data_IF_398539159020
#
_entry.id   IF_398539159020
#
_cell.length_a   1.000
_cell.length_b   1.000
_cell.length_c   1.000
_cell.angle_alpha   90.00
_cell.angle_beta   90.00
_cell.angle_gamma   90.00
#
_symmetry.space_group_name_H-M   'P 1'
#
loop_
_entity.id
_entity.type
_entity.pdbx_description
1 polymer ?
#
# COMPACT_ATOMS: atom_id res chain seq x y z
N UNK A 1 -0.57 11.55 -3.94
CA UNK A 1 -1.93 11.09 -4.36
C UNK A 1 -2.92 10.91 -3.38
N UNK A 2 -2.45 11.21 -1.90
CA UNK A 2 -3.46 11.29 -0.76
C UNK A 2 -3.78 9.71 -0.26
N UNK A 3 -3.24 8.65 -0.40
CA UNK A 3 -3.69 7.34 -0.11
C UNK A 3 -3.79 6.93 1.48
N UNK A 4 -2.42 7.57 1.90
CA UNK A 4 -2.39 7.48 3.21
C UNK A 4 -3.22 8.27 4.00
N UNK A 5 -3.73 9.20 3.38
CA UNK A 5 -4.65 10.19 4.24
C UNK A 5 -5.81 9.49 3.74
N UNK A 6 -6.31 8.90 3.48
CA UNK A 6 -7.87 8.06 2.71
C UNK A 6 -8.24 7.19 3.87
N UNK A 7 -6.86 6.14 3.74
CA UNK A 7 -6.66 5.30 4.84
C UNK A 7 -6.83 5.68 6.41
N UNK A 8 -6.10 6.45 6.59
CA UNK A 8 -5.75 7.34 7.98
C UNK A 8 -7.43 7.67 8.36
N UNK A 9 -8.21 8.25 7.17
CA UNK A 9 -9.90 8.52 7.58
C UNK A 9 -10.23 7.50 7.63
N UNK A 10 -10.37 6.60 6.82
CA UNK A 10 -11.32 5.41 7.43
C UNK A 10 -10.51 4.81 8.80
N UNK A 11 -9.72 4.97 8.85
CA UNK A 11 -9.42 4.57 10.58
C UNK A 11 -10.04 5.06 11.40
N UNK A 12 -9.57 6.34 11.33
CA UNK A 12 -9.76 7.57 12.19
C UNK A 12 -11.88 7.70 12.40
N UNK A 13 -12.53 7.82 11.12
CA UNK A 13 -13.68 7.71 11.08
C UNK A 13 -14.58 6.59 10.87
N UNK A 14 -14.80 5.33 10.84
CA UNK A 14 -15.00 3.96 10.76
C UNK A 14 -14.32 3.36 11.35
N UNK A 15 -13.02 3.30 12.13
CA UNK A 15 -12.91 1.70 12.60
C UNK A 15 -12.20 1.22 11.91
N UNK A 16 -11.47 1.28 10.72
CA UNK A 16 -10.87 0.40 10.27
C UNK A 16 -9.44 0.52 10.83
N UNK A 17 -8.53 -0.88 10.35
CA UNK A 17 -7.31 -1.09 10.63
C UNK A 17 -6.50 -1.21 9.30
N UNK A 18 -5.31 -0.53 9.91
CA UNK A 18 -4.21 -0.29 8.21
C UNK A 18 -3.63 -1.44 8.12
N UNK A 19 -3.63 -2.28 7.00
CA UNK A 19 -2.67 -3.33 7.17
C UNK A 19 -1.84 -3.09 5.89
N UNK A 20 -0.81 -3.16 5.47
CA UNK A 20 0.14 -2.85 4.61
C UNK A 20 0.60 -4.09 4.32
N UNK A 21 0.80 -4.23 2.61
CA UNK A 21 1.49 -5.23 2.31
C UNK A 21 3.32 -5.29 2.21
N UNK A 22 3.71 -4.10 2.75
CA UNK A 22 5.66 -3.88 2.62
C UNK A 22 5.21 -3.78 4.27
N UNK A 23 4.24 -3.95 5.48
CA UNK A 23 4.16 -4.20 6.71
C UNK A 23 5.07 -5.04 6.97
N UNK A 24 5.63 -6.11 6.82
CA UNK A 24 6.04 -6.79 7.20
C UNK A 24 7.47 -6.96 7.35
N UNK A 25 7.47 -6.86 6.04
CA UNK A 25 9.24 -6.63 5.31
C UNK A 25 10.15 -4.92 5.86
N UNK A 26 9.46 -4.43 6.16
CA UNK A 26 9.54 -3.07 6.98
C UNK A 26 9.93 -3.46 8.51
N UNK A 27 8.88 -4.26 9.45
CA UNK A 27 9.51 -4.68 10.81
C UNK A 27 10.43 -5.49 10.95
N UNK A 28 10.51 -6.14 9.74
CA UNK A 28 12.15 -7.59 9.59
C UNK A 28 13.31 -6.03 9.48
N UNK A 29 13.12 -5.17 8.68
CA UNK A 29 14.18 -4.55 8.42
C UNK A 29 14.11 -3.17 10.27
N UNK A 30 13.41 -3.11 10.51
CA UNK A 30 13.34 -2.27 12.20
C UNK A 30 14.27 -3.10 13.41
N UNK A 31 13.94 -4.87 13.44
CA UNK A 31 14.62 -5.61 14.20
C UNK A 31 16.28 -5.50 13.68
N UNK A 32 16.49 -5.06 12.60
CA UNK A 32 18.17 -4.93 11.99
C UNK A 32 18.58 -3.81 12.51
N UNK A 33 17.72 -2.74 13.27
CA UNK A 33 17.89 -1.47 13.87
C UNK A 33 17.86 -0.07 12.50
N UNK A 34 16.89 -0.33 12.03
CA UNK A 34 16.18 0.40 11.11
C UNK A 34 15.18 1.08 11.60
N UNK A 35 15.31 2.70 11.32
CA UNK A 35 13.66 3.43 12.37
C UNK A 35 13.08 4.25 11.13
N UNK A 36 12.22 4.34 11.80
CA UNK A 36 10.87 4.83 11.06
C UNK A 36 11.55 6.12 9.86
N UNK A 37 12.75 6.97 10.52
CA UNK A 37 13.29 7.83 9.20
C UNK A 37 14.33 7.23 8.08
N UNK A 38 14.49 5.86 8.63
CA UNK A 38 15.29 5.00 7.28
C UNK A 38 14.49 4.19 6.30
N UNK A 39 13.16 4.24 6.76
CA UNK A 39 11.93 3.51 6.62
C UNK A 39 11.02 4.28 5.48
N UNK A 40 10.37 5.64 5.95
CA UNK A 40 9.71 6.59 5.50
C UNK A 40 9.77 7.58 5.48
N UNK A 41 10.99 8.01 6.43
CA UNK A 41 11.76 9.80 6.42
C UNK A 41 12.67 9.76 5.00
N UNK A 42 13.55 11.18 5.66
CA UNK A 42 14.63 11.48 4.65
C UNK A 42 15.96 10.56 4.65
N UNK A 43 15.73 9.45 5.93
CA UNK A 43 17.23 8.66 5.76
C UNK A 43 16.71 7.45 4.57
N UNK A 44 15.58 7.53 3.57
CA UNK A 44 15.35 6.05 2.74
C UNK A 44 16.16 6.18 1.91
N UNK A 45 16.71 7.35 1.43
CA UNK A 45 17.79 7.31 -0.13
C UNK A 45 19.31 7.16 0.83
N UNK A 46 19.80 7.63 1.93
CA UNK A 46 20.86 7.74 2.30
C UNK A 46 21.34 6.32 3.05
N UNK A 47 23.32 6.33 2.07
CA UNK A 47 23.53 5.21 2.69
C UNK A 47 23.81 4.98 4.47
N UNK A 48 23.75 3.60 4.81
CA UNK A 48 24.07 3.71 6.44
C UNK A 48 24.66 2.45 6.81
N UNK A 49 25.37 2.37 7.82
CA UNK A 49 26.18 1.22 7.87
C UNK A 49 26.00 0.00 8.82
N UNK A 50 24.40 0.25 8.81
CA UNK A 50 23.87 -1.12 9.26
C UNK A 50 23.59 -2.04 7.87
N UNK A 51 23.38 -0.98 6.87
CA UNK A 51 23.22 -2.21 5.75
C UNK A 51 24.51 -2.09 4.81
N UNK A 52 25.74 -2.26 5.16
CA UNK A 52 26.97 -2.21 4.49
C UNK A 52 27.09 -0.79 3.84
N UNK A 53 27.00 0.46 3.84
CA UNK A 53 26.92 1.32 3.17
C UNK A 53 26.05 1.27 1.79
N UNK A 54 24.74 0.37 1.58
CA UNK A 54 23.63 0.44 1.13
C UNK A 54 22.23 1.13 1.45
N UNK A 55 21.68 1.87 0.95
CA UNK A 55 20.13 2.71 1.38
C UNK A 55 19.14 2.29 2.00
N UNK A 56 18.27 2.10 2.87
CA UNK A 56 17.05 1.69 3.20
C UNK A 56 16.09 1.41 2.25
N UNK A 57 15.78 2.07 1.04
CA UNK A 57 15.53 1.97 -0.23
C UNK A 57 15.56 0.43 -0.49
N UNK A 58 16.96 0.67 -0.84
CA UNK A 58 17.65 -0.52 -1.73
C UNK A 58 17.44 -1.89 -0.98
N UNK A 59 17.76 -2.07 0.35
CA UNK A 59 17.28 -3.27 1.47
C UNK A 59 15.50 -3.60 1.10
N UNK A 60 14.90 -2.58 1.25
CA UNK A 60 13.63 -2.67 1.09
C UNK A 60 13.19 -3.41 -0.35
N UNK A 61 13.48 -2.73 -1.18
CA UNK A 61 13.39 -3.16 -2.35
C UNK A 61 14.11 -4.84 -2.83
N UNK A 62 15.19 -5.17 -2.86
CA UNK A 62 16.15 -6.30 -2.79
C UNK A 62 15.30 -7.43 -1.96
N UNK A 63 14.61 -6.82 -0.87
CA UNK A 63 13.73 -7.86 0.55
C UNK A 63 12.44 -8.12 -0.13
N UNK A 64 12.01 -6.69 -0.68
CA UNK A 64 10.93 -7.26 -1.19
C UNK A 64 11.00 -8.27 -2.38
N UNK A 65 11.42 -7.82 -3.43
CA UNK A 65 11.46 -8.32 -4.73
C UNK A 65 12.06 -9.09 -4.42
N UNK A 66 13.41 -9.60 -4.95
CA UNK A 66 14.50 -10.82 -4.94
C UNK A 66 14.43 -11.50 -4.10
N UNK A 67 14.72 -11.22 -2.68
CA UNK A 67 14.68 -12.41 -1.55
C UNK A 67 13.01 -12.36 -1.40
N UNK A 68 12.04 -12.15 -1.34
CA UNK A 68 10.82 -12.24 -1.40
C UNK A 68 9.67 -12.61 -2.45
N UNK A 69 9.61 -12.11 -3.29
CA UNK A 69 8.98 -12.34 -4.99
C UNK A 69 9.56 -14.06 -5.32
N UNK A 70 11.10 -13.48 -5.57
CA UNK A 70 11.41 -14.19 -6.59
C UNK A 70 12.57 -15.26 -5.79
N UNK A 71 12.83 -15.02 -4.79
CA UNK A 71 13.40 -16.76 -3.89
C UNK A 71 12.11 -17.52 -3.47
N UNK A 72 11.62 -16.49 -2.32
CA UNK A 72 10.48 -17.40 -1.88
C UNK A 72 8.86 -17.58 -2.57
N UNK A 73 8.47 -16.42 -3.46
CA UNK A 73 7.63 -16.67 -4.14
C UNK A 73 6.77 -15.83 -4.39
N UNK A 74 5.98 -15.47 -5.20
CA UNK A 74 5.46 -14.33 -5.80
C UNK A 74 4.30 -13.69 -5.23
N UNK A 75 3.47 -14.72 -4.47
CA UNK A 75 2.83 -14.86 -3.34
C UNK A 75 3.02 -14.22 -2.49
N UNK A 76 4.20 -14.46 -1.53
CA UNK A 76 4.74 -14.25 0.05
C UNK A 76 3.88 -13.20 0.52
N UNK A 77 4.36 -11.82 -0.01
CA UNK A 77 3.55 -10.72 0.75
C UNK A 77 2.18 -10.84 1.17
N UNK A 78 1.37 -10.92 -0.43
CA UNK A 78 -0.07 -11.28 0.19
C UNK A 78 -0.50 -12.04 0.57
N UNK A 79 0.28 -13.85 1.40
CA UNK A 79 -0.18 -13.96 2.08
C UNK A 79 -0.33 -13.98 3.14
N UNK A 80 0.86 -13.35 3.47
CA UNK A 80 1.27 -12.66 5.18
C UNK A 80 0.01 -11.56 5.40
N UNK A 81 -0.17 -10.52 4.22
CA UNK A 81 -1.32 -9.90 4.50
C UNK A 81 -2.67 -10.59 4.37
N UNK A 82 -2.90 -11.26 3.88
CA UNK A 82 -4.53 -12.24 3.87
C UNK A 82 -4.48 -13.13 5.48
N UNK A 83 -3.25 -13.72 5.45
CA UNK A 83 -3.53 -14.17 7.00
C UNK A 83 -3.62 -13.03 8.50
N UNK A 84 -3.11 -11.64 8.20
CA UNK A 84 -3.25 -10.75 9.28
C UNK A 84 -4.50 -10.31 8.98
N UNK A 85 -4.72 -10.07 7.94
CA UNK A 85 -6.26 -9.28 7.44
C UNK A 85 -7.20 -10.68 7.93
N UNK A 86 -7.62 -11.87 7.90
CA UNK A 86 -8.44 -12.84 8.28
C UNK A 86 -8.49 -12.42 9.59
N UNK A 87 -7.30 -12.49 10.53
CA UNK A 87 -7.38 -12.35 12.27
C UNK A 87 -8.17 -11.38 12.43
N UNK A 88 -8.30 -9.80 11.71
CA UNK A 88 -9.22 -8.62 12.22
C UNK A 88 -10.35 -8.74 11.83
N UNK A 89 -10.37 -9.25 10.33
CA UNK A 89 -12.11 -8.77 9.21
C UNK A 89 -13.28 -9.10 9.95
N UNK A 90 -12.93 -10.02 11.24
CA UNK A 90 -14.28 -10.87 12.08
C UNK A 90 -14.79 -9.97 13.06
N UNK A 91 -13.98 -9.03 13.08
CA UNK A 91 -14.28 -7.33 14.55
C UNK A 91 -14.04 -6.28 14.32
N UNK A 92 -13.10 -6.16 13.01
CA UNK A 92 -13.20 -4.54 12.39
C UNK A 92 -12.70 -5.08 10.98
N UNK A 93 -12.39 -4.11 10.13
CA UNK A 93 -12.61 -3.64 8.84
C UNK A 93 -11.55 -3.22 8.41
N UNK A 94 -11.09 -3.72 7.24
CA UNK A 94 -9.59 -3.56 6.77
C UNK A 94 -9.07 -2.45 5.63
N UNK A 95 -8.47 -1.92 5.90
CA UNK A 95 -7.87 -1.50 4.25
C UNK A 95 -6.72 -0.92 4.63
N UNK A 96 -5.90 -1.24 3.06
CA UNK A 96 -4.53 -1.07 2.68
C UNK A 96 -4.33 0.16 1.78
N UNK A 97 -3.42 0.64 1.83
CA UNK A 97 -3.03 2.09 1.46
C UNK A 97 -1.42 1.94 0.35
N UNK A 98 -0.83 0.49 0.12
CA UNK A 98 0.16 0.30 -0.84
C UNK A 98 0.39 -0.72 -1.89
N UNK A 99 -0.95 -1.00 -2.19
CA UNK A 99 -1.44 -1.61 -3.03
C UNK A 99 -0.68 -1.50 -4.70
N UNK A 100 -0.13 -2.49 -5.06
CA UNK A 100 0.66 -2.01 -5.97
C UNK A 100 0.75 -3.79 -7.34
N UNK A 101 0.20 -4.37 -6.84
CA UNK A 101 0.73 -5.70 -7.87
C UNK A 101 -0.93 -6.09 -8.10
N UNK A 102 -1.37 -7.18 -9.39
CA UNK A 102 -2.45 -7.47 -9.83
C UNK A 102 -2.53 -8.65 -8.63
N UNK A 103 -1.49 -9.52 -8.48
CA UNK A 103 -2.21 -10.38 -7.55
C UNK A 103 -2.03 -10.27 -6.31
N UNK A 104 -1.88 -9.19 -5.70
CA UNK A 104 -2.69 -8.43 -4.02
C UNK A 104 -4.00 -7.55 -4.52
N UNK A 105 -4.18 -7.39 -5.45
CA UNK A 105 -5.28 -7.04 -5.93
C UNK A 105 -6.70 -8.04 -5.96
N UNK A 106 -6.21 -8.71 -6.61
CA UNK A 106 -6.70 -10.42 -6.87
C UNK A 106 -7.79 -10.75 -5.42
N UNK A 107 -6.21 -10.81 -4.75
CA UNK A 107 -6.55 -10.99 -3.35
C UNK A 107 -7.21 -10.45 -2.12
N UNK A 108 -7.55 -9.15 -2.11
CA UNK A 108 -8.21 -8.49 -2.10
C UNK A 108 -9.99 -8.48 -2.02
N UNK A 109 -10.07 -8.66 -3.45
CA UNK A 109 -11.24 -8.88 -3.74
C UNK A 109 -11.27 -10.43 -3.81
N UNK A 110 -11.07 -11.25 -3.51
CA UNK A 110 -11.11 -12.88 -3.17
C UNK A 110 -11.72 -12.67 -1.72
N UNK A 111 -11.09 -11.62 -0.65
CA UNK A 111 -12.00 -11.77 0.50
C UNK A 111 -12.76 -10.92 0.25
N UNK A 112 -13.99 -10.37 -0.53
CA UNK A 112 -14.58 -9.48 -0.95
C UNK A 112 -14.43 -8.13 -0.70
N UNK A 113 -12.81 -7.71 -0.52
CA UNK A 113 -12.55 -6.38 -0.60
C UNK A 113 -13.08 -5.50 -1.95
N UNK A 114 -12.62 -4.16 -2.05
CA UNK A 114 -12.70 -3.45 -2.82
C UNK A 114 -11.70 -2.58 -3.60
N UNK A 115 -11.51 -2.23 -4.59
CA UNK A 115 -10.30 -1.52 -5.00
C UNK A 115 -10.61 -0.57 -5.83
N UNK A 116 -10.06 0.95 -5.08
CA UNK A 116 -10.44 1.97 -5.20
C UNK A 116 -9.03 2.76 -5.67
N UNK A 117 -9.31 3.49 -6.58
CA UNK A 117 -7.99 4.06 -6.94
C UNK A 117 -8.24 5.54 -7.34
N UNK A 118 -7.62 6.41 -6.50
CA UNK A 118 -7.42 7.67 -6.42
C UNK A 118 -6.34 8.94 -7.60
N UNK A 119 -7.03 9.25 -8.24
CA UNK A 119 -6.83 9.93 -9.63
C UNK A 119 -6.57 11.71 -9.04
N UNK A 120 -5.53 12.40 -9.34
CA UNK A 120 -5.47 13.85 -9.42
C UNK A 120 -5.62 14.30 -10.34
N UNK A 121 -6.61 15.39 -10.35
CA UNK A 121 -7.28 16.23 -11.27
C UNK A 121 -5.70 17.04 -12.02
N UNK A 122 -5.08 17.16 -13.11
CA UNK A 122 -4.21 17.98 -13.64
C UNK A 122 -2.85 17.03 -14.10
N UNK A 123 -2.66 16.09 -13.41
CA UNK A 123 -2.00 15.36 -14.28
C UNK A 123 -2.27 14.12 -15.30
N UNK A 124 -2.29 15.21 -16.60
CA UNK A 124 -2.29 14.11 -18.06
C UNK A 124 -1.09 13.88 -18.10
N UNK A 125 -1.55 12.20 -18.42
CA UNK A 125 -0.60 11.36 -18.65
C UNK A 125 0.67 11.78 -19.84
N UNK A 126 1.49 12.02 -19.72
CA UNK A 126 3.02 12.62 -20.12
C UNK A 126 3.02 11.52 -20.37
N UNK A 127 2.87 10.94 -21.59
CA UNK A 127 4.06 9.44 -22.08
C UNK A 127 5.09 9.90 -22.62
N UNK A 128 5.90 10.27 -21.95
CA UNK A 128 7.27 10.31 -22.63
C UNK A 128 8.59 10.06 -21.08
N UNK A 129 8.49 8.77 -20.93
CA UNK A 129 9.50 8.52 -19.65
C UNK A 129 9.25 6.65 -19.59
N UNK A 130 10.10 6.18 -19.61
CA UNK A 130 10.58 4.99 -19.77
C UNK A 130 9.56 4.38 -17.83
N UNK A 131 8.50 3.56 -18.02
CA UNK A 131 7.85 3.02 -16.77
C UNK A 131 8.16 2.36 -15.65
N UNK A 132 8.74 3.41 -14.92
CA UNK A 132 8.88 2.89 -13.49
C UNK A 132 8.38 1.52 -13.42
N UNK A 133 8.96 0.13 -13.00
CA UNK A 133 7.85 -0.74 -12.88
C UNK A 133 6.85 -0.61 -11.91
N UNK A 134 7.19 0.40 -11.26
CA UNK A 134 6.07 0.73 -9.56
C UNK A 134 4.60 1.61 -10.08
N UNK A 135 4.24 1.69 -11.42
CA UNK A 135 3.53 3.07 -12.18
C UNK A 135 2.41 2.33 -12.95
N UNK A 136 3.32 0.66 -13.27
CA UNK A 136 2.35 -0.12 -14.10
C UNK A 136 1.11 -0.59 -13.74
N UNK A 137 0.05 -0.06 -12.96
CA UNK A 137 -0.60 -1.00 -12.08
C UNK A 137 -1.79 -1.28 -13.51
N UNK A 138 -1.55 -2.00 -14.07
CA UNK A 138 -2.69 -2.54 -15.19
C UNK A 138 -3.97 -3.83 -13.94
N UNK A 139 -3.92 -3.24 -12.98
CA UNK A 139 -5.39 -3.83 -12.18
C UNK A 139 -6.38 -2.44 -12.65
N UNK A 140 -7.61 -3.32 -12.75
CA UNK A 140 -8.89 -2.61 -12.69
C UNK A 140 -9.40 -2.31 -11.49
N UNK A 141 -9.45 -0.60 -11.29
CA UNK A 141 -10.28 -0.48 -10.41
C UNK A 141 -11.67 -0.86 -10.12
N UNK A 142 -12.19 -0.90 -9.32
CA UNK A 142 -13.80 -0.85 -8.97
C UNK A 142 -13.95 0.33 -8.76
N UNK A 143 -13.55 1.39 -8.28
CA UNK A 143 -13.79 2.74 -8.35
C UNK A 143 -12.61 3.35 -8.36
N UNK A 144 -12.75 4.47 -9.12
CA UNK A 144 -12.16 5.75 -9.45
C UNK A 144 -12.54 7.14 -8.45
N UNK A 145 -12.06 7.61 -8.02
CA UNK A 145 -12.22 8.60 -6.86
C UNK A 145 -11.38 9.40 -7.60
N UNK A 146 -11.74 10.87 -8.25
CA UNK A 146 -11.01 12.47 -8.40
C UNK A 146 -10.69 12.84 -7.21
N UNK A 147 -9.50 13.03 -6.63
CA UNK A 147 -9.19 13.97 -6.08
C UNK A 147 -8.61 15.21 -6.30
N UNK A 148 -9.49 16.45 -6.46
CA UNK A 148 -9.35 17.56 -6.07
C UNK A 148 -8.98 18.20 -5.54
N UNK A 149 -8.73 17.86 -4.29
CA UNK A 149 -7.24 18.61 -3.16
C UNK A 149 -8.60 19.78 -2.90
N UNK A 150 -10.21 19.32 -2.49
CA UNK A 150 -11.66 19.65 -2.01
C UNK A 150 -12.34 18.85 -0.92
N UNK A 151 -13.23 19.17 -0.45
CA UNK A 151 -13.98 18.06 0.46
C UNK A 151 -14.88 17.38 -0.41
N UNK A 152 -14.84 17.04 -1.60
CA UNK A 152 -15.41 16.14 -2.40
C UNK A 152 -15.05 14.77 -2.41
N UNK A 153 -13.48 14.63 -1.72
CA UNK A 153 -12.86 13.20 -1.70
C UNK A 153 -13.40 12.64 -0.56
N UNK A 154 -13.36 13.05 0.58
CA UNK A 154 -14.18 12.75 1.72
C UNK A 154 -15.73 12.38 1.70
N UNK A 155 -16.32 13.21 1.05
CA UNK A 155 -17.67 13.18 0.79
C UNK A 155 -17.94 11.67 0.27
N UNK A 156 -16.81 11.05 -1.10
CA UNK A 156 -17.14 10.12 -1.42
C UNK A 156 -15.96 8.85 -1.01
N UNK A 157 -15.54 9.32 0.32
CA UNK A 157 -15.53 7.91 1.32
C UNK A 157 -16.27 7.69 1.90
N UNK A 158 -17.32 8.56 2.54
CA UNK A 158 -18.24 8.33 3.20
C UNK A 158 -18.90 7.38 2.53
N UNK A 159 -19.96 7.64 1.07
CA UNK A 159 -20.39 6.87 0.41
C UNK A 159 -19.90 5.74 0.36
N UNK A 160 -18.78 5.50 0.14
CA UNK A 160 -18.19 4.16 -0.27
C UNK A 160 -18.26 3.04 1.29
N UNK A 161 -17.94 4.14 2.43
CA UNK A 161 -17.90 3.26 3.93
C UNK A 161 -19.77 2.67 3.73
N UNK A 162 -20.62 3.76 3.71
CA UNK A 162 -21.75 3.72 4.06
C UNK A 162 -22.37 2.58 3.30
N UNK A 163 -21.80 2.57 1.91
CA UNK A 163 -22.39 1.26 1.00
C UNK A 163 -22.09 -0.19 1.18
N UNK A 164 -21.29 -0.66 2.17
CA UNK A 164 -20.31 -1.69 2.59
C UNK A 164 -20.71 -2.39 3.83
N UNK A 165 -21.84 -1.51 4.76
CA UNK A 165 -22.27 -1.94 5.48
C UNK A 165 -23.98 -2.20 5.20
N UNK A 166 -23.28 -3.76 4.40
CA UNK A 166 -24.53 -4.66 4.33
C UNK A 166 -24.23 -6.31 4.77
#
# INVERSE_FOLDING_TARGET
>A
SGKTACAEYFCKKYGYTNIKFAGPLKRMLKEMGLTDEHLEGALKEQPCDILAGRTPRWAMQTLGTEWGRDLIGENLWGNVWEHAAMQLLPTQPVVTDDLRFQNEAERVRKMGGMIVRLSVTGQASTETGEPHSSEGMDYNADVVIHNKHDDSLWQSLDFLACGHII
#
